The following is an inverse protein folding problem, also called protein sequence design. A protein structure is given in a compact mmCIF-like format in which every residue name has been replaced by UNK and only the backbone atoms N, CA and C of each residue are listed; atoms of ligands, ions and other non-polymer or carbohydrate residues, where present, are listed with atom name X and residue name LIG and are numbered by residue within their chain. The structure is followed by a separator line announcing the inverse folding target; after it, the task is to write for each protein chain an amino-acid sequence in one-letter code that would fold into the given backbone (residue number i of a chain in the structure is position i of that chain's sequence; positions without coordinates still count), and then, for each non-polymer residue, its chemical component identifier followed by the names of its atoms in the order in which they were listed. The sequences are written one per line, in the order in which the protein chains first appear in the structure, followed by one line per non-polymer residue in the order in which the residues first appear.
data_IF_264581330518
#
_entry.id   IF_264581330518
#
_cell.length_a   1.000
_cell.length_b   1.000
_cell.length_c   1.000
_cell.angle_alpha   90.00
_cell.angle_beta   90.00
_cell.angle_gamma   90.00
#
_symmetry.space_group_name_H-M   'P 1'
#
loop_
_entity.id
_entity.type
_entity.pdbx_description
1 polymer ?
#
# COMPACT_ATOMS: atom_id res chain seq x y z
N UNK A 1 -27.36 -59.43 24.52
CA UNK A 1 -27.98 -57.54 24.77
C UNK A 1 -27.81 -56.73 23.49
N UNK A 2 -28.76 -56.47 23.32
CA UNK A 2 -29.37 -55.84 22.18
C UNK A 2 -29.55 -54.15 22.89
N UNK A 3 -29.24 -53.37 22.07
CA UNK A 3 -29.42 -51.80 22.08
C UNK A 3 -30.25 -51.17 21.62
N UNK A 4 -31.56 -51.00 22.68
CA UNK A 4 -32.67 -50.37 22.23
C UNK A 4 -32.10 -49.00 21.68
N UNK A 5 -32.31 -48.33 20.56
CA UNK A 5 -32.19 -47.37 19.70
C UNK A 5 -33.08 -46.70 19.78
N UNK A 6 -34.62 -47.07 20.33
CA UNK A 6 -35.54 -45.90 20.09
C UNK A 6 -35.73 -45.02 21.61
N UNK A 7 -35.13 -45.74 22.69
CA UNK A 7 -34.80 -44.48 23.39
C UNK A 7 -33.88 -43.63 23.42
N UNK A 8 -32.73 -43.56 22.71
CA UNK A 8 -31.70 -42.80 22.42
C UNK A 8 -31.82 -42.08 21.18
N UNK A 9 -32.62 -42.07 19.94
CA UNK A 9 -33.35 -41.05 19.14
C UNK A 9 -34.03 -40.18 19.75
N UNK A 10 -35.12 -40.63 20.81
CA UNK A 10 -35.89 -39.51 21.54
C UNK A 10 -34.88 -38.68 22.75
N UNK A 11 -33.72 -39.18 23.31
CA UNK A 11 -32.86 -38.10 24.34
C UNK A 11 -32.28 -37.29 23.31
N UNK A 12 -32.43 -37.45 21.82
CA UNK A 12 -31.48 -36.54 21.06
C UNK A 12 -32.55 -35.67 20.69
N UNK A 13 -33.75 -36.00 20.39
CA UNK A 13 -35.30 -35.00 19.61
C UNK A 13 -35.17 -34.15 20.19
N UNK A 14 -35.24 -34.31 21.96
CA UNK A 14 -35.75 -33.28 22.83
C UNK A 14 -35.02 -32.22 22.86
N UNK A 15 -33.43 -32.44 22.89
CA UNK A 15 -32.52 -31.82 23.49
C UNK A 15 -32.27 -30.09 22.67
N UNK A 16 -33.34 -29.40 23.03
CA UNK A 16 -33.37 -28.16 21.87
C UNK A 16 -32.05 -27.33 22.42
N UNK A 17 -31.09 -27.00 21.88
CA UNK A 17 -29.88 -26.46 22.22
C UNK A 17 -29.85 -25.00 22.47
N UNK A 18 -29.75 -24.63 23.56
CA UNK A 18 -29.93 -22.65 24.12
C UNK A 18 -28.19 -22.71 24.08
N UNK A 19 -28.62 -21.49 23.11
CA UNK A 19 -26.87 -21.09 22.61
C UNK A 19 -26.94 -19.93 23.51
N UNK A 20 -25.46 -19.78 24.19
CA UNK A 20 -25.34 -18.98 25.05
C UNK A 20 -25.23 -17.34 23.98
N UNK A 21 -26.36 -16.45 23.83
CA UNK A 21 -25.71 -14.95 23.24
C UNK A 21 -25.02 -14.06 24.29
N UNK A 22 -24.90 -14.13 24.97
CA UNK A 22 -23.76 -13.23 25.72
C UNK A 22 -22.30 -13.34 25.15
N UNK A 23 -21.83 -14.88 25.32
CA UNK A 23 -20.42 -14.97 24.96
C UNK A 23 -20.45 -14.45 23.05
N UNK A 24 -21.43 -14.84 22.53
CA UNK A 24 -21.39 -14.62 21.12
C UNK A 24 -21.55 -13.35 20.61
N UNK A 25 -22.20 -12.29 21.05
CA UNK A 25 -22.22 -11.28 20.68
C UNK A 25 -20.63 -10.76 21.38
N UNK A 26 -20.04 -11.05 22.14
CA UNK A 26 -18.50 -10.47 22.68
C UNK A 26 -17.71 -10.84 21.23
N UNK A 27 -17.71 -11.91 20.81
CA UNK A 27 -16.80 -12.73 19.57
C UNK A 27 -17.80 -11.74 18.38
N UNK A 28 -18.73 -11.43 17.86
CA UNK A 28 -19.14 -10.69 16.83
C UNK A 28 -18.35 -9.41 16.62
N UNK A 29 -18.83 -8.41 18.20
CA UNK A 29 -18.24 -7.45 18.27
C UNK A 29 -16.72 -6.69 18.28
N UNK A 30 -15.99 -7.89 18.68
CA UNK A 30 -14.29 -8.21 18.22
C UNK A 30 -14.31 -8.16 17.19
N UNK A 31 -14.81 -8.53 16.15
CA UNK A 31 -14.47 -9.10 14.62
C UNK A 31 -15.08 -7.52 14.19
N UNK A 32 -15.58 -6.96 14.57
CA UNK A 32 -16.45 -5.72 13.88
C UNK A 32 -15.21 -4.93 14.05
N UNK A 33 -15.05 -4.64 15.55
CA UNK A 33 -13.98 -3.63 15.37
C UNK A 33 -12.51 -4.06 14.66
N UNK A 34 -12.40 -5.15 15.12
CA UNK A 34 -11.02 -5.48 14.44
C UNK A 34 -11.34 -5.36 12.99
N UNK A 35 -12.22 -5.44 11.97
CA UNK A 35 -12.27 -5.42 10.73
C UNK A 35 -12.28 -3.65 10.31
N UNK A 36 -13.20 -3.22 11.32
CA UNK A 36 -13.35 -1.40 11.50
C UNK A 36 -11.83 -0.62 11.15
N UNK A 37 -10.99 -1.10 12.31
CA UNK A 37 -9.60 -0.87 12.64
C UNK A 37 -8.81 -1.20 11.37
N UNK A 38 -9.01 -2.22 11.09
CA UNK A 38 -7.70 -3.06 10.07
C UNK A 38 -8.61 -2.31 8.65
N UNK A 39 -9.95 -2.09 8.63
CA UNK A 39 -10.26 -1.40 7.12
C UNK A 39 -9.93 -0.28 6.97
N UNK A 40 -9.86 0.30 7.85
CA UNK A 40 -9.49 1.75 8.25
C UNK A 40 -7.54 2.19 7.54
N UNK A 41 -6.77 1.16 8.14
CA UNK A 41 -5.40 0.81 7.50
C UNK A 41 -4.66 0.54 6.53
N UNK A 42 -6.48 -0.26 5.83
CA UNK A 42 -6.28 -1.27 4.65
C UNK A 42 -6.43 0.25 3.13
N UNK A 43 -6.82 1.57 3.75
CA UNK A 43 -7.51 2.48 2.69
C UNK A 43 -6.05 2.75 2.22
N UNK A 44 -4.37 2.21 1.65
CA UNK A 44 -3.54 3.17 1.21
C UNK A 44 -3.18 1.66 0.33
N UNK A 45 -3.93 0.38 0.68
CA UNK A 45 -3.78 -0.38 -0.24
C UNK A 45 -4.81 -0.99 -1.31
N UNK A 46 -4.35 0.01 -2.05
CA UNK A 46 -4.92 0.35 -4.18
C UNK A 46 -4.53 -1.75 -4.46
N UNK A 47 -5.06 -2.28 -3.85
CA UNK A 47 -4.42 -3.56 -5.22
C UNK A 47 -5.52 -3.13 -6.33
N UNK A 48 -4.63 -2.80 -7.01
CA UNK A 48 -4.63 -3.01 -8.92
C UNK A 48 -4.46 -4.27 -8.40
N UNK A 49 -5.06 -5.14 -9.57
CA UNK A 49 -4.85 -6.90 -9.30
C UNK A 49 -4.35 -6.51 -11.32
N UNK A 50 -2.72 -6.60 -11.15
CA UNK A 50 -1.72 -7.08 -11.75
C UNK A 50 -0.82 -8.01 -11.25
N UNK A 51 -0.69 -8.75 -11.25
CA UNK A 51 0.16 -10.15 -11.10
C UNK A 51 1.60 -8.94 -11.10
N UNK A 52 2.18 -9.04 -10.37
CA UNK A 52 4.02 -9.80 -9.77
C UNK A 52 4.14 -9.75 -8.67
N UNK A 53 4.62 -10.97 -8.10
CA UNK A 53 5.21 -11.49 -6.41
C UNK A 53 6.78 -10.67 -6.86
N UNK A 54 6.77 -9.50 -5.64
CA UNK A 54 8.19 -9.38 -5.28
C UNK A 54 7.71 -8.39 -3.87
N UNK A 55 8.38 -8.78 -2.89
CA UNK A 55 8.04 -8.15 -1.79
C UNK A 55 8.34 -6.46 -1.27
N UNK A 56 6.91 -5.91 -0.50
CA UNK A 56 7.11 -4.91 0.36
C UNK A 56 8.27 -4.80 0.83
N UNK A 57 9.19 -4.27 0.61
CA UNK A 57 10.11 -2.74 0.77
C UNK A 57 9.97 -1.39 0.69
N UNK A 58 9.74 -0.86 1.12
CA UNK A 58 9.90 0.78 0.72
C UNK A 58 10.57 1.32 0.40
N UNK A 59 11.47 0.32 -0.83
CA UNK A 59 12.33 0.99 -2.09
C UNK A 59 11.93 1.30 -2.94
N UNK A 60 11.90 2.49 -3.57
CA UNK A 60 11.57 2.46 -5.10
C UNK A 60 11.62 1.84 -6.25
N UNK A 61 10.88 1.34 -6.76
CA UNK A 61 11.23 0.46 -8.28
C UNK A 61 11.91 1.08 -9.25
N UNK A 62 12.99 0.04 -9.93
CA UNK A 62 14.07 0.71 -10.62
C UNK A 62 13.15 0.32 -11.87
N UNK A 63 12.92 1.51 -12.14
CA UNK A 63 12.27 1.43 -14.02
C UNK A 63 13.58 2.22 -15.20
N UNK A 64 14.24 1.38 -15.86
CA UNK A 64 14.70 2.17 -16.84
C UNK A 64 16.31 2.49 -16.64
N UNK A 65 17.06 1.83 -16.54
CA UNK A 65 18.54 1.87 -16.75
C UNK A 65 18.77 2.29 -18.64
N UNK A 66 18.51 3.45 -18.95
CA UNK A 66 18.45 3.81 -19.99
C UNK A 66 19.35 4.99 -20.17
N UNK A 67 20.84 5.17 -20.53
CA UNK A 67 21.64 6.26 -19.92
C UNK A 67 22.57 5.50 -18.69
N UNK A 68 24.02 6.61 -18.42
CA UNK A 68 24.59 6.47 -17.51
C UNK A 68 24.30 6.82 -16.21
N UNK A 69 23.13 7.06 -16.63
CA UNK A 69 22.22 7.37 -14.77
C UNK A 69 21.00 7.00 -14.99
N UNK A 70 21.19 6.24 -13.51
CA UNK A 70 19.96 5.10 -12.82
C UNK A 70 18.65 6.04 -12.50
N UNK A 71 17.55 5.76 -12.76
CA UNK A 71 16.34 6.36 -11.99
C UNK A 71 15.32 5.55 -11.52
N UNK A 72 14.77 5.97 -10.32
CA UNK A 72 14.09 5.10 -9.62
C UNK A 72 12.82 5.84 -9.90
N UNK A 73 11.54 5.03 -9.64
CA UNK A 73 10.03 6.12 -9.62
C UNK A 73 9.89 5.65 -8.41
N UNK A 74 9.40 7.16 -8.56
CA UNK A 74 8.27 7.37 -6.99
C UNK A 74 7.18 7.56 -7.10
N UNK A 75 6.01 6.70 -6.26
CA UNK A 75 5.05 7.10 -6.41
C UNK A 75 4.71 7.96 -5.40
N UNK A 76 3.51 8.60 -5.74
CA UNK A 76 2.86 10.04 -4.64
C UNK A 76 1.81 9.37 -4.52
N UNK A 77 0.65 9.19 -3.54
CA UNK A 77 -0.49 9.82 -3.57
C UNK A 77 -1.13 11.05 -4.35
N UNK A 78 -1.96 11.21 -5.39
CA UNK A 78 -2.46 12.35 -5.83
C UNK A 78 -1.06 13.39 -6.51
N UNK A 79 -0.13 12.77 -6.95
CA UNK A 79 0.78 13.49 -7.11
C UNK A 79 0.49 14.54 -8.22
N UNK A 80 0.69 15.87 -8.25
CA UNK A 80 0.24 17.17 -9.05
C UNK A 80 1.25 18.28 -9.64
N UNK A 81 2.25 18.12 -8.36
CA UNK A 81 2.99 19.16 -8.34
C UNK A 81 4.55 18.12 -7.57
N UNK A 82 5.75 19.00 -8.19
CA UNK A 82 7.08 18.57 -8.34
C UNK A 82 7.67 19.66 -8.40
N UNK A 83 8.97 20.12 -7.54
CA UNK A 83 9.63 21.37 -7.49
C UNK A 83 10.87 20.62 -7.77
N UNK A 84 11.78 21.18 -8.36
CA UNK A 84 13.34 21.24 -7.81
C UNK A 84 13.94 22.41 -7.57
N UNK A 85 14.83 22.46 -6.95
CA UNK A 85 15.52 23.62 -6.71
C UNK A 85 14.94 25.01 -6.70
N UNK A 86 13.15 24.87 -6.53
CA UNK A 86 12.56 26.11 -6.83
C UNK A 86 11.89 25.96 -8.30
N UNK A 87 12.22 25.27 -9.05
CA UNK A 87 11.75 24.97 -10.30
C UNK A 87 10.37 24.10 -10.25
N UNK A 88 9.47 24.57 -11.22
CA UNK A 88 8.68 23.73 -11.66
C UNK A 88 8.69 22.57 -12.52
N UNK A 89 8.86 21.27 -12.15
CA UNK A 89 8.98 20.22 -13.12
C UNK A 89 7.76 19.08 -13.29
N UNK A 90 6.58 19.47 -12.36
CA UNK A 90 5.29 18.73 -13.00
C UNK A 90 4.82 18.29 -14.03
N UNK A 91 5.51 18.64 -14.74
CA UNK A 91 5.17 17.95 -16.09
C UNK A 91 6.25 16.86 -16.92
N UNK A 92 6.99 16.55 -15.77
CA UNK A 92 7.78 15.13 -15.49
C UNK A 92 6.98 13.94 -15.10
N UNK A 93 6.01 14.28 -14.62
CA UNK A 93 4.84 13.05 -13.75
C UNK A 93 4.09 12.93 -14.93
N UNK A 94 3.93 11.52 -14.40
CA UNK A 94 3.47 10.27 -14.81
C UNK A 94 2.79 9.61 -13.88
N UNK A 95 0.97 9.14 -13.91
CA UNK A 95 0.83 7.93 -13.55
C UNK A 95 0.86 8.70 -11.72
N UNK A 96 0.86 9.85 -11.05
CA UNK A 96 0.55 9.86 -10.07
C UNK A 96 2.53 9.79 -9.70
N UNK A 97 3.44 9.63 -10.32
CA UNK A 97 4.87 9.02 -9.88
C UNK A 97 5.62 10.18 -11.19
N UNK A 98 7.12 10.04 -10.21
CA UNK A 98 8.27 10.86 -11.64
C UNK A 98 9.43 10.08 -11.37
N UNK A 99 10.08 9.59 -11.99
CA UNK A 99 11.30 9.38 -12.05
C UNK A 99 12.60 10.00 -11.43
N UNK A 100 13.42 10.13 -10.27
CA UNK A 100 14.34 10.37 -9.52
C UNK A 100 15.85 9.82 -9.89
N UNK A 101 16.37 10.71 -10.28
CA UNK A 101 17.81 10.47 -9.92
C UNK A 101 18.34 9.72 -8.84
N UNK A 102 19.27 8.94 -9.35
CA UNK A 102 19.82 7.82 -8.16
C UNK A 102 21.10 9.01 -6.76
N UNK A 103 21.57 9.85 -7.71
CA UNK A 103 22.31 10.78 -7.03
C UNK A 103 21.61 11.42 -6.30
N UNK A 104 20.48 12.08 -6.51
CA UNK A 104 19.42 12.91 -5.85
C UNK A 104 19.00 12.10 -4.74
N UNK A 105 18.57 10.72 -4.76
CA UNK A 105 17.89 10.01 -3.70
C UNK A 105 19.32 9.62 -2.56
N UNK A 106 20.49 9.86 -2.61
CA UNK A 106 21.49 9.14 -2.25
C UNK A 106 22.17 10.59 -1.60
N UNK A 107 22.28 11.79 -2.35
CA UNK A 107 22.51 13.17 -1.84
C UNK A 107 22.21 14.44 -1.78
N UNK A 108 20.79 13.99 -2.04
CA UNK A 108 19.85 15.48 -2.35
C UNK A 108 19.28 15.36 -1.29
N UNK A 109 17.95 16.18 -1.14
CA UNK A 109 17.54 16.51 -0.15
C UNK A 109 15.98 16.16 -0.60
N UNK A 110 14.99 15.17 -0.39
CA UNK A 110 13.52 14.95 -1.05
C UNK A 110 12.48 15.24 0.18
N UNK A 111 11.57 16.06 0.07
CA UNK A 111 10.64 16.18 0.77
C UNK A 111 9.28 16.15 0.47
N UNK A 112 8.53 14.84 0.68
CA UNK A 112 7.40 14.93 0.22
C UNK A 112 6.01 15.00 0.88
N UNK A 113 5.22 15.97 0.50
CA UNK A 113 3.74 16.08 0.95
C UNK A 113 2.53 15.94 0.25
N UNK A 114 1.58 16.03 1.03
CA UNK A 114 0.18 15.30 0.38
C UNK A 114 0.56 15.98 -1.00
N UNK A 115 0.38 14.91 -2.88
CA UNK A 115 0.15 15.69 -3.61
C UNK A 115 1.29 16.61 -4.59
N UNK A 116 1.98 16.54 -3.94
CA UNK A 116 3.63 17.70 -3.92
C UNK A 116 5.13 17.06 -3.42
N UNK A 117 5.79 17.07 -4.20
CA UNK A 117 7.48 16.71 -3.80
C UNK A 117 7.97 18.11 -4.15
N UNK A 118 8.74 18.17 -3.03
CA UNK A 118 9.94 19.09 -3.29
C UNK A 118 11.65 18.26 -3.58
N UNK A 119 12.71 18.95 -4.12
CA UNK A 119 13.61 17.81 -4.21
C UNK A 119 14.88 19.81 -4.15
N UNK A 120 15.79 19.16 -3.27
CA UNK A 120 16.97 19.75 -3.14
C UNK A 120 17.49 18.81 -4.10
N UNK A 121 18.30 19.17 -5.26
CA UNK A 121 19.89 18.66 -5.82
C UNK A 121 20.32 18.99 -5.00
N UNK A 122 21.90 17.69 -5.05
CA UNK A 122 23.42 18.35 -4.64
C UNK A 122 23.86 18.78 -5.72
N UNK A 123 25.65 19.22 -5.42
CA UNK A 123 26.23 20.49 -6.16
C UNK A 123 25.97 19.58 -7.90
N UNK A 124 26.17 20.15 -8.76
CA UNK A 124 26.38 19.76 -10.60
C UNK A 124 25.60 19.11 -10.97
N UNK A 125 24.22 18.85 -10.30
CA UNK A 125 23.28 18.16 -10.83
C UNK A 125 21.93 18.99 -10.97
N UNK A 126 21.71 19.16 -12.69
CA UNK A 126 20.44 20.63 -12.87
C UNK A 126 19.27 19.88 -12.42
N UNK A 127 18.03 20.44 -13.03
CA UNK A 127 16.95 20.59 -12.18
C UNK A 127 16.72 19.64 -13.45
N UNK A 128 16.82 19.86 -14.57
CA UNK A 128 16.46 18.68 -15.97
C UNK A 128 16.60 17.35 -15.55
N UNK A 129 17.97 17.02 -15.06
CA UNK A 129 18.63 16.17 -14.90
C UNK A 129 18.40 15.16 -13.76
N UNK A 130 17.65 15.88 -12.70
CA UNK A 130 17.48 15.56 -10.97
C UNK A 130 16.07 14.67 -11.62
N UNK A 131 15.19 15.01 -12.17
CA UNK A 131 14.06 13.86 -12.68
C UNK A 131 13.72 13.83 -13.74
N UNK A 132 13.04 13.30 -14.47
CA UNK A 132 12.44 12.34 -15.62
C UNK A 132 10.67 11.98 -15.49
N UNK A 133 10.46 11.42 -16.88
CA UNK A 133 9.46 11.10 -17.19
C UNK A 133 9.44 9.90 -16.87
N UNK A 134 8.78 8.75 -15.80
CA UNK A 134 9.11 7.15 -15.45
C UNK A 134 8.55 6.79 -17.28
N UNK A 135 9.70 5.46 -17.33
CA UNK A 135 8.93 4.98 -18.36
C UNK A 135 8.55 3.77 -17.67
N UNK A 136 7.29 3.09 -18.16
CA UNK A 136 6.58 2.32 -17.86
C UNK A 136 6.79 1.21 -18.74
#
# INVERSE_FOLDING_TARGET
MAIDVGKHKKKISDSKPSINLVPFIDILFTIMIFLVVTSNFSADVQTDDSDVTDGGSGKPNVTSVSGDSEYYVMPVANLHKVTVNGVDKSDTILNSAVGVQANVIDNGKITIKPGEIDITTPDGVSPDKAVQRPQL
#
